data_IF_513348881308
#
_entry.id   IF_513348881308
#
_cell.length_a   1.000
_cell.length_b   1.000
_cell.length_c   1.000
_cell.angle_alpha   90.00
_cell.angle_beta   90.00
_cell.angle_gamma   90.00
#
_symmetry.space_group_name_H-M   'P 1'
#
loop_
_entity.id
_entity.type
_entity.pdbx_description
1 polymer ?
#
# COMPACT_ATOMS: atom_id res chain seq x y z
N UNK A 1 12.02 1.59 -6.21
CA UNK A 1 11.85 2.16 -5.40
C UNK A 1 13.33 2.19 -4.66
N UNK A 2 14.15 0.87 -5.02
CA UNK A 2 15.54 1.02 -4.41
C UNK A 2 16.63 2.02 -5.21
N UNK A 3 15.75 2.47 -6.09
CA UNK A 3 16.30 3.70 -7.58
C UNK A 3 16.56 4.91 -6.37
N UNK A 4 15.65 4.73 -5.46
CA UNK A 4 15.19 6.23 -4.64
C UNK A 4 14.35 6.97 -5.96
N UNK A 5 13.51 6.42 -6.73
CA UNK A 5 12.50 7.00 -7.04
C UNK A 5 11.35 6.62 -6.28
N UNK A 6 10.16 7.93 -6.26
CA UNK A 6 8.86 7.65 -5.52
C UNK A 6 8.32 7.14 -6.37
N UNK A 7 7.49 6.32 -5.50
CA UNK A 7 6.79 5.14 -5.57
C UNK A 7 5.10 4.94 -5.26
N UNK A 8 4.02 5.51 -5.48
CA UNK A 8 2.85 5.60 -5.41
C UNK A 8 1.75 4.23 -5.28
N UNK A 9 1.13 3.99 -4.66
CA UNK A 9 0.08 2.50 -4.49
C UNK A 9 -0.90 2.69 -3.70
N UNK A 10 -1.86 2.44 -4.36
CA UNK A 10 -3.58 2.49 -3.95
C UNK A 10 -4.69 1.78 -3.75
N UNK A 11 -5.13 1.68 -2.93
CA UNK A 11 -6.38 0.25 -2.51
C UNK A 11 -5.57 -0.89 -3.04
N UNK A 12 -5.81 -1.81 -4.00
CA UNK A 12 -5.46 -2.86 -4.05
C UNK A 12 -3.62 -2.69 -5.30
N UNK A 13 -3.77 -1.63 -5.55
CA UNK A 13 -2.06 -1.62 -5.79
C UNK A 13 -1.11 -2.05 -5.47
N UNK A 14 -1.03 -1.92 -4.15
CA UNK A 14 -0.05 -2.42 -2.95
C UNK A 14 0.26 -3.89 -3.17
N UNK A 15 -0.47 -4.61 -3.76
CA UNK A 15 -0.58 -5.82 -4.46
C UNK A 15 1.17 -6.23 -5.37
N UNK A 16 0.93 -4.69 -6.36
CA UNK A 16 1.96 -5.18 -6.71
C UNK A 16 3.31 -5.85 -6.36
N UNK A 17 3.81 -4.73 -5.09
CA UNK A 17 4.93 -5.17 -4.70
C UNK A 17 5.16 -6.16 -3.79
N UNK A 18 4.37 -7.02 -3.35
CA UNK A 18 4.41 -7.81 -2.85
C UNK A 18 5.01 -9.50 -4.32
N UNK A 19 5.64 -9.03 -5.45
CA UNK A 19 5.87 -9.84 -6.40
C UNK A 19 7.43 -9.51 -6.00
N UNK A 20 7.88 -8.42 -5.40
CA UNK A 20 9.71 -7.88 -5.65
C UNK A 20 10.12 -8.45 -4.56
N UNK A 21 11.19 -8.64 -4.83
CA UNK A 21 12.19 -8.47 -4.23
C UNK A 21 13.58 -7.63 -4.27
N UNK A 22 14.01 -7.05 -2.27
CA UNK A 22 14.80 -6.48 -2.63
C UNK A 22 16.97 -6.99 -2.83
N UNK A 23 17.51 -6.21 -3.39
CA UNK A 23 18.76 -7.25 -3.42
C UNK A 23 19.29 -7.77 -2.21
N UNK A 24 18.27 -7.48 -0.51
CA UNK A 24 18.91 -8.42 0.23
C UNK A 24 18.61 -9.72 0.39
N UNK A 25 16.96 -9.95 -0.56
CA UNK A 25 16.45 -11.14 -0.63
C UNK A 25 15.16 -11.31 -0.09
N UNK A 26 14.84 -9.62 0.76
CA UNK A 26 13.47 -10.14 1.48
C UNK A 26 12.46 -9.00 0.53
N UNK A 27 11.38 -9.50 0.97
CA UNK A 27 10.13 -8.90 0.23
C UNK A 27 10.38 -6.90 0.18
N UNK A 28 9.99 -6.31 -1.03
CA UNK A 28 10.13 -4.70 -0.96
C UNK A 28 9.16 -4.25 0.28
N UNK A 29 8.29 -5.00 0.48
CA UNK A 29 7.72 -4.23 1.47
C UNK A 29 8.18 -4.61 2.78
N UNK A 30 8.87 -5.55 3.31
CA UNK A 30 9.86 -5.99 4.52
C UNK A 30 9.69 -4.82 5.01
N UNK A 31 9.33 -4.73 6.55
CA UNK A 31 9.60 -3.45 7.44
C UNK A 31 9.58 -2.17 6.89
N UNK A 32 8.82 -2.12 6.13
CA UNK A 32 8.39 -0.86 5.34
C UNK A 32 7.30 -0.95 6.08
N UNK A 33 6.53 0.77 6.02
CA UNK A 33 5.44 1.35 6.78
C UNK A 33 4.63 1.66 5.37
N UNK A 34 3.42 1.05 5.18
CA UNK A 34 2.32 0.75 4.26
C UNK A 34 0.74 0.74 4.82
N UNK A 35 0.07 0.87 3.82
CA UNK A 35 -1.41 0.50 3.68
C UNK A 35 -2.03 -0.12 2.60
N UNK A 36 -3.02 -0.50 2.50
CA UNK A 36 -4.03 -0.83 1.24
C UNK A 36 -5.29 -0.74 1.73
N UNK A 37 -5.65 -1.76 0.80
CA UNK A 37 -7.43 -2.03 0.76
C UNK A 37 -7.17 -3.24 2.03
N UNK A 38 -8.18 -3.01 3.39
CA UNK A 38 -8.44 -3.37 4.53
C UNK A 38 -9.33 -4.74 4.54
N UNK A 39 -8.86 -5.84 5.07
CA UNK A 39 -9.85 -6.76 5.20
C UNK A 39 -11.19 -6.32 5.63
N UNK A 40 -11.46 -5.06 6.16
CA UNK A 40 -12.92 -5.02 6.66
C UNK A 40 -13.42 -3.95 5.25
N UNK A 41 -13.03 -3.60 4.32
CA UNK A 41 -13.03 -3.05 2.88
C UNK A 41 -13.40 -3.92 2.14
N UNK A 42 -12.42 -5.31 2.34
CA UNK A 42 -13.01 -6.35 1.44
C UNK A 42 -14.39 -6.83 1.65
N UNK A 43 -14.56 -7.06 2.82
CA UNK A 43 -15.68 -7.59 3.67
C UNK A 43 -17.38 -6.68 2.98
N UNK A 44 -16.56 -5.63 3.34
CA UNK A 44 -17.68 -4.31 2.76
C UNK A 44 -18.20 -5.10 1.27
N UNK A 45 -17.58 -5.16 0.29
CA UNK A 45 -17.64 -5.60 -1.30
C UNK A 45 -17.58 -7.34 -1.23
N UNK A 46 -18.46 -8.12 -0.79
CA UNK A 46 -17.95 -9.26 -0.97
C UNK A 46 -18.32 -9.90 -2.43
N UNK A 47 -18.63 -9.04 -3.48
CA UNK A 47 -18.24 -9.38 -4.39
C UNK A 47 -17.07 -8.95 -5.48
N UNK A 48 -16.41 -8.35 -4.92
CA UNK A 48 -14.63 -7.71 -5.15
C UNK A 48 -13.71 -9.09 -4.68
N UNK A 49 -14.42 -8.94 -3.42
CA UNK A 49 -13.54 -9.98 -2.91
C UNK A 49 -13.63 -11.46 -2.76
N UNK A 50 -14.47 -11.76 -4.08
CA UNK A 50 -14.65 -13.26 -4.18
C UNK A 50 -13.77 -13.62 -5.27
N UNK A 51 -13.33 -12.44 -5.96
CA UNK A 51 -12.65 -13.11 -7.01
C UNK A 51 -10.70 -12.92 -7.29
N UNK A 52 -10.72 -12.46 -5.20
CA UNK A 52 -9.27 -12.75 -5.21
C UNK A 52 -9.20 -13.70 -4.05
N UNK A 53 -8.25 -14.31 -4.33
CA UNK A 53 -7.57 -15.77 -3.53
C UNK A 53 -6.70 -15.24 -2.70
N UNK A 54 -6.64 -14.51 -2.27
CA UNK A 54 -6.00 -13.73 -0.97
C UNK A 54 -6.30 -12.36 -0.57
N UNK A 55 -6.34 -11.68 0.76
CA UNK A 55 -6.67 -10.66 1.02
C UNK A 55 -5.21 -9.45 1.06
N UNK A 56 -5.21 -8.49 0.44
CA UNK A 56 -4.06 -7.87 0.84
C UNK A 56 -3.79 -7.34 1.95
N UNK A 57 -4.39 -6.78 2.90
CA UNK A 57 -3.77 -6.57 4.25
C UNK A 57 -3.33 -7.73 4.80
N UNK A 58 -3.30 -9.20 5.00
CA UNK A 58 -2.84 -10.21 5.48
C UNK A 58 -1.48 -10.03 4.83
N UNK A 59 -1.70 -10.59 3.35
CA UNK A 59 -0.40 -10.58 2.41
C UNK A 59 0.76 -9.75 2.60
N UNK A 60 0.43 -8.43 3.10
CA UNK A 60 1.28 -7.47 3.06
C UNK A 60 2.47 -8.07 4.71
N UNK A 61 1.14 -7.77 5.82
CA UNK A 61 1.71 -8.22 7.15
C UNK A 61 2.79 -9.88 6.78
N UNK A 62 1.67 -10.58 6.19
CA UNK A 62 2.46 -11.95 5.94
C UNK A 62 4.20 -11.54 5.45
N UNK A 63 4.24 -10.98 4.92
CA UNK A 63 5.27 -10.15 3.66
C UNK A 63 6.79 -9.37 5.00
N UNK A 64 5.95 -9.31 6.12
CA UNK A 64 6.89 -8.62 7.35
C UNK A 64 6.61 -7.01 7.39
N UNK A 65 5.72 -6.16 6.72
CA UNK A 65 5.27 -4.93 6.30
C UNK A 65 4.65 -4.77 7.44
N UNK A 66 5.27 -3.48 8.16
CA UNK A 66 4.17 -2.27 9.31
C UNK A 66 2.81 -2.14 8.74
N UNK A 67 2.03 -2.74 8.55
CA UNK A 67 0.50 -2.33 8.09
C UNK A 67 -0.12 -1.49 9.01
N UNK A 68 -0.47 -0.25 8.34
CA UNK A 68 -1.42 0.94 9.28
C UNK A 68 -2.56 0.91 8.07
N UNK A 69 -3.96 1.16 9.09
CA UNK A 69 -5.16 1.48 8.43
C UNK A 69 -6.10 2.24 9.48
N UNK A 70 -6.73 2.97 8.45
CA UNK A 70 -7.94 3.46 9.59
C UNK A 70 -9.39 2.73 8.93
N UNK A 71 -10.45 3.38 9.44
CA UNK A 71 -11.43 2.51 8.94
C UNK A 71 -11.77 2.84 7.93
N UNK A 72 -13.28 2.10 7.60
CA UNK A 72 -13.46 1.70 6.17
C UNK A 72 -13.63 2.85 4.93
N UNK A 73 -12.91 3.09 4.20
CA UNK A 73 -13.67 4.45 3.20
C UNK A 73 -13.10 5.17 3.76
N UNK A 74 -12.32 5.52 4.48
CA UNK A 74 -11.97 6.67 4.83
C UNK A 74 -10.14 7.36 4.53
N UNK A 75 -10.00 8.36 3.96
CA UNK A 75 -8.64 8.58 3.04
C UNK A 75 -7.69 8.44 4.21
N UNK A 76 -6.66 7.38 3.66
CA UNK A 76 -5.76 7.31 4.47
C UNK A 76 -4.57 6.66 3.63
N UNK A 77 -3.51 7.82 4.13
CA UNK A 77 -2.02 7.57 3.29
C UNK A 77 -0.42 7.23 4.56
N UNK A 78 -0.38 6.42 4.02
CA UNK A 78 1.36 5.92 4.64
C UNK A 78 2.51 6.45 3.62
N UNK A 79 3.41 6.96 4.16
CA UNK A 79 4.50 7.75 3.35
C UNK A 79 5.57 7.22 4.36
N UNK A 80 6.56 6.23 3.60
CA UNK A 80 7.90 5.97 4.30
C UNK A 80 8.76 5.82 3.11
N UNK A 81 9.75 6.75 3.28
CA UNK A 81 10.55 7.14 2.86
C UNK A 81 10.41 7.56 1.32
N UNK A 82 10.49 6.98 0.26
CA UNK A 82 10.01 7.37 -1.18
C UNK A 82 8.96 6.19 -1.71
N UNK A 83 8.09 5.54 -0.46
CA UNK A 83 7.36 4.83 -0.95
C UNK A 83 5.45 5.03 -0.20
N UNK A 84 4.72 5.75 -0.74
CA UNK A 84 3.65 6.05 -0.51
C UNK A 84 2.29 5.10 -0.89
N UNK A 85 1.39 5.02 0.08
CA UNK A 85 0.36 3.97 0.03
C UNK A 85 -0.85 4.40 0.44
N UNK A 86 -1.82 4.79 -0.38
CA UNK A 86 -3.25 4.84 0.11
C UNK A 86 -4.24 3.27 0.86
N UNK A 87 -5.00 3.62 1.22
CA UNK A 87 -5.84 2.44 2.06
C UNK A 87 -6.80 2.16 1.09
N UNK A 88 -7.54 3.04 -0.02
CA UNK A 88 -9.11 3.11 -0.55
C UNK A 88 -8.77 3.66 -1.59
N UNK A 89 -9.95 3.99 -2.68
CA UNK A 89 -10.14 4.56 -3.75
C UNK A 89 -9.94 5.99 -3.32
N UNK A 90 -10.65 6.60 -1.88
CA UNK A 90 -10.63 7.79 -1.43
C UNK A 90 -9.22 8.37 -0.65
N UNK A 91 -8.41 7.68 -1.41
CA UNK A 91 -6.88 8.16 -0.98
C UNK A 91 -6.38 8.31 -1.83
N UNK A 92 -6.46 8.43 -3.20
CA UNK A 92 -5.68 8.46 -4.36
C UNK A 92 -5.47 9.78 -4.27
N UNK A 93 -6.08 10.68 -4.58
CA UNK A 93 -5.68 12.22 -4.03
C UNK A 93 -4.71 12.88 -3.57
N UNK A 94 -4.86 12.11 -2.29
CA UNK A 94 -3.56 12.29 -1.18
C UNK A 94 -2.27 11.92 -1.43
N UNK A 95 -2.65 10.97 -2.33
CA UNK A 95 -1.48 9.84 -2.72
C UNK A 95 -0.84 10.85 -3.36
N UNK A 96 -1.48 11.30 -4.63
CA UNK A 96 -1.00 12.09 -5.39
C UNK A 96 -0.36 13.06 -5.04
N UNK A 97 -0.91 13.94 -3.93
CA UNK A 97 -0.19 15.30 -3.46
C UNK A 97 1.01 15.01 -2.34
N UNK A 98 0.86 13.57 -2.16
CA UNK A 98 2.40 13.69 -1.05
C UNK A 98 3.57 12.89 -2.45
N UNK A 99 3.18 12.35 -3.13
CA UNK A 99 4.20 12.25 -3.93
C UNK A 99 4.71 12.96 -4.73
N UNK A 100 3.68 14.07 -5.13
CA UNK A 100 4.30 15.41 -5.59
C UNK A 100 5.19 16.58 -4.87
N UNK A 101 4.82 16.11 -3.63
CA UNK A 101 5.81 16.83 -2.39
C UNK A 101 6.93 16.30 -2.18
N UNK A 102 6.94 14.68 -2.31
CA UNK A 102 8.33 14.38 -2.00
C UNK A 102 9.49 14.59 -3.29
N UNK A 103 8.60 14.70 -4.30
CA UNK A 103 9.07 15.14 -5.85
C UNK A 103 9.67 16.58 -6.12
N UNK A 104 9.22 17.49 -5.06
CA UNK A 104 9.82 19.09 -5.04
C UNK A 104 11.01 19.00 -3.90
N UNK A 105 10.17 18.35 -2.87
CA UNK A 105 11.15 18.47 -1.25
C UNK A 105 11.98 17.54 -0.77
N UNK A 106 11.87 16.47 -1.15
CA UNK A 106 12.46 15.18 -1.04
C UNK A 106 13.67 15.13 -2.12
#
# INVERSE_FOLDING_TARGET
>A
LDSGKVVGAVSYGPAALLGGTRCDGHPLVFRRGVTGLSNAEEDANPEDSSSVRFRLEDRLKSAGAHYLSREPWLSHVVVDGNLVTGQNPDSAAAVGEAMIHLLEHG
#
